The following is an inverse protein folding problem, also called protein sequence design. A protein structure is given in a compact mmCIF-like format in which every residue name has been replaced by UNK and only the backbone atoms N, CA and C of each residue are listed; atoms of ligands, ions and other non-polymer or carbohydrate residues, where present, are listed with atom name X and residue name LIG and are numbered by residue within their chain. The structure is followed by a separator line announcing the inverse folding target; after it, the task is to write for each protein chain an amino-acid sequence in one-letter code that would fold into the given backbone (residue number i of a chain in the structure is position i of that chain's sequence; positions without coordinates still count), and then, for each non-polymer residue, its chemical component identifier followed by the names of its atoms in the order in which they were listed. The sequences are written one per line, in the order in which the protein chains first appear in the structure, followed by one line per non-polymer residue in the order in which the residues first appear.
data_IF_056055270978
#
_entry.id   IF_056055270978
#
_cell.length_a   1.000
_cell.length_b   1.000
_cell.length_c   1.000
_cell.angle_alpha   90.00
_cell.angle_beta   90.00
_cell.angle_gamma   90.00
#
_symmetry.space_group_name_H-M   'P 1'
#
loop_
_entity.id
_entity.type
_entity.pdbx_description
1 polymer ?
#
# COMPACT_ATOMS: atom_id res chain seq x y z
N UNK A 1 -4.94 -6.80 16.92
CA UNK A 1 -6.01 -6.42 16.22
C UNK A 1 -5.28 -6.52 14.82
N UNK A 2 -5.92 -6.95 13.85
CA UNK A 2 -5.14 -7.18 12.28
C UNK A 2 -6.21 -6.44 11.46
N UNK A 3 -5.41 -5.63 10.58
CA UNK A 3 -6.24 -4.60 10.09
C UNK A 3 -5.58 -4.97 8.66
N UNK A 4 -6.13 -5.13 7.59
CA UNK A 4 -6.25 -5.48 5.84
C UNK A 4 -6.90 -4.63 5.08
N UNK A 5 -6.04 -4.37 4.14
CA UNK A 5 -6.54 -3.58 3.38
C UNK A 5 -6.28 -3.82 1.72
N UNK A 6 -6.79 -4.05 0.93
CA UNK A 6 -6.94 -4.84 -0.56
C UNK A 6 -7.11 -3.80 -1.73
N UNK A 7 -5.74 -3.18 -2.14
CA UNK A 7 -5.93 -2.39 -3.75
C UNK A 7 -5.82 -3.22 -4.72
N UNK A 8 -6.92 -2.95 -5.56
CA UNK A 8 -7.03 -3.30 -6.80
C UNK A 8 -6.79 -2.76 -8.60
N UNK A 9 -5.59 -2.87 -8.65
CA UNK A 9 -5.00 -1.83 -9.91
C UNK A 9 -5.10 -2.89 -11.29
N UNK A 10 -4.81 -2.48 -12.46
CA UNK A 10 -4.21 -3.01 -13.52
C UNK A 10 -2.84 -4.48 -13.14
N UNK A 11 -2.93 -4.97 -13.91
CA UNK A 11 -1.63 -6.02 -13.44
C UNK A 11 -0.33 -4.95 -13.33
N UNK A 12 -0.44 -4.39 -14.82
CA UNK A 12 0.87 -3.29 -14.73
C UNK A 12 1.42 -2.64 -14.10
N UNK A 13 0.27 -2.18 -13.59
CA UNK A 13 -0.07 -0.71 -12.74
C UNK A 13 0.33 -1.60 -10.99
N UNK A 14 -0.03 -2.54 -10.61
CA UNK A 14 0.03 -3.15 -9.31
C UNK A 14 1.69 -3.31 -9.24
N UNK A 15 2.34 -4.11 -10.69
CA UNK A 15 3.87 -3.99 -10.28
C UNK A 15 4.47 -3.19 -10.14
N UNK A 16 3.92 -1.33 -11.09
CA UNK A 16 5.05 -0.26 -10.25
C UNK A 16 4.71 -0.29 -9.24
N UNK A 17 3.48 0.31 -8.62
CA UNK A 17 2.82 0.14 -7.48
C UNK A 17 3.31 0.00 -6.51
N UNK A 18 3.49 -1.85 -6.75
CA UNK A 18 4.26 -2.43 -5.16
C UNK A 18 5.76 -1.78 -5.25
N UNK A 19 6.58 -1.96 -6.39
CA UNK A 19 7.59 -1.60 -6.06
C UNK A 19 8.24 -0.33 -5.69
N UNK A 20 7.52 0.60 -6.03
CA UNK A 20 7.50 2.37 -5.29
C UNK A 20 7.42 2.28 -3.92
N UNK A 21 6.21 1.39 -3.58
CA UNK A 21 5.51 1.74 -2.27
C UNK A 21 6.15 0.34 -1.03
N UNK A 22 7.07 -1.11 -1.57
CA UNK A 22 7.57 -1.45 -0.62
C UNK A 22 8.32 -1.08 0.10
N UNK A 23 9.36 -0.51 -0.36
CA UNK A 23 10.45 0.00 0.29
C UNK A 23 9.87 0.76 2.01
N UNK A 24 8.73 1.40 1.88
CA UNK A 24 8.30 2.25 2.63
C UNK A 24 7.63 1.78 3.21
N UNK A 25 6.62 0.53 3.12
CA UNK A 25 5.85 -0.14 4.03
C UNK A 25 6.89 -1.23 4.81
N UNK A 26 7.65 -1.61 4.42
CA UNK A 26 8.94 -2.75 4.85
C UNK A 26 9.53 -2.26 5.96
N UNK A 27 9.94 -0.47 6.00
CA UNK A 27 10.69 0.17 6.69
C UNK A 27 9.28 0.68 7.91
N UNK A 28 8.11 -0.05 7.78
CA UNK A 28 7.32 0.30 9.24
C UNK A 28 7.09 -0.92 10.00
N UNK A 29 7.10 -0.91 10.94
CA UNK A 29 7.00 -1.81 11.92
C UNK A 29 5.78 -2.35 11.99
N UNK A 30 5.14 -3.58 12.16
CA UNK A 30 4.14 -4.10 12.00
C UNK A 30 3.19 -4.40 10.51
N UNK A 31 3.82 -3.65 9.73
CA UNK A 31 3.39 -3.40 8.70
C UNK A 31 3.60 -4.78 7.55
N UNK A 32 3.13 -5.71 6.68
CA UNK A 32 3.43 -6.03 5.75
C UNK A 32 2.83 -5.96 4.11
N UNK A 33 3.32 -6.14 2.81
CA UNK A 33 2.30 -5.89 1.78
C UNK A 33 2.96 -6.54 0.90
N UNK A 34 1.82 -7.26 0.24
CA UNK A 34 1.83 -8.90 -0.60
C UNK A 34 1.25 -8.26 -2.06
N UNK A 35 1.65 -8.29 -3.35
CA UNK A 35 1.14 -8.48 -4.47
C UNK A 35 0.95 -9.65 -5.26
N UNK A 36 -0.27 -9.66 -5.87
CA UNK A 36 -0.92 -10.86 -5.94
C UNK A 36 -1.58 -10.59 -7.07
N UNK A 37 -0.82 -10.47 -8.21
CA UNK A 37 -1.07 -10.46 -9.63
C UNK A 37 -1.84 -9.11 -9.73
N UNK A 38 -2.91 -8.50 -9.99
CA UNK A 38 -3.60 -7.18 -10.01
C UNK A 38 -3.73 -6.53 -8.55
N UNK A 39 -3.87 -7.00 -7.58
CA UNK A 39 -4.01 -7.09 -5.85
C UNK A 39 -2.68 -6.47 -5.11
N UNK A 40 -3.15 -5.36 -4.68
CA UNK A 40 -2.06 -5.00 -3.19
C UNK A 40 -2.91 -5.26 -2.14
N UNK A 41 -2.25 -6.06 -1.27
CA UNK A 41 -2.80 -6.54 -0.02
C UNK A 41 -1.61 -5.62 0.93
N UNK A 42 -2.20 -4.85 1.55
CA UNK A 42 -1.66 -4.25 2.91
C UNK A 42 -1.75 -4.66 4.29
N UNK A 43 -1.23 -5.67 5.36
CA UNK A 43 -1.43 -6.06 6.31
C UNK A 43 -0.88 -5.12 7.55
N UNK A 44 -1.76 -4.34 8.81
CA UNK A 44 -1.11 -4.02 9.65
C UNK A 44 -1.43 -5.11 10.94
N UNK A 45 -0.32 -5.30 11.11
CA UNK A 45 -0.19 -5.89 12.96
C UNK A 45 0.17 -5.30 14.00
N UNK A 46 -0.92 -4.00 13.95
CA UNK A 46 -1.10 -3.45 15.38
C UNK A 46 -2.04 -3.11 16.22
N UNK A 47 -1.70 -3.04 17.64
CA UNK A 47 -2.69 -2.74 18.61
C UNK A 47 -3.15 -0.94 19.06
N UNK A 48 -2.17 0.10 18.11
CA UNK A 48 -2.07 1.28 17.85
C UNK A 48 -2.68 1.85 17.44
N UNK A 49 -3.45 3.06 18.16
CA UNK A 49 -4.12 3.83 16.71
C UNK A 49 -3.41 4.42 16.07
N UNK A 50 -2.17 4.85 16.47
CA UNK A 50 -1.37 5.60 15.25
C UNK A 50 -0.88 4.79 14.08
N UNK A 51 -0.59 3.65 14.60
CA UNK A 51 -0.09 2.44 13.36
C UNK A 51 -1.58 2.09 12.49
N UNK A 52 -2.83 2.17 13.14
CA UNK A 52 -3.74 2.38 11.94
C UNK A 52 -3.63 3.50 11.26
N UNK A 53 -3.48 4.60 11.87
CA UNK A 53 -3.64 5.96 11.01
C UNK A 53 -2.66 5.55 9.99
N UNK A 54 -1.28 5.35 10.58
CA UNK A 54 0.04 5.28 9.36
C UNK A 54 -0.61 4.61 8.31
N UNK A 55 -1.34 2.55 8.37
CA UNK A 55 -1.66 1.96 7.24
C UNK A 55 -2.55 3.39 6.54
N UNK A 56 -3.76 3.87 7.12
CA UNK A 56 -4.69 4.77 6.10
C UNK A 56 -4.07 5.69 5.36
N UNK A 57 -2.85 6.48 6.07
CA UNK A 57 -1.93 7.08 4.93
C UNK A 57 -1.05 6.43 4.24
N UNK A 58 -0.60 5.55 4.31
CA UNK A 58 -0.20 4.88 3.20
C UNK A 58 -1.15 4.37 2.20
N UNK A 59 -2.05 3.83 2.56
CA UNK A 59 -2.91 3.93 1.46
C UNK A 59 -3.62 5.19 0.58
N UNK A 60 -3.75 6.07 1.35
CA UNK A 60 -3.61 7.39 0.72
C UNK A 60 -2.69 8.26 -0.18
N UNK A 61 -1.64 7.64 0.26
CA UNK A 61 -0.36 7.57 -0.50
C UNK A 61 0.16 7.02 -1.71
N UNK A 62 -0.73 6.01 -1.91
CA UNK A 62 -0.46 4.90 -2.77
C UNK A 62 -1.21 5.38 -3.84
N UNK A 63 -2.96 5.45 -3.69
CA UNK A 63 -3.54 6.10 -4.59
C UNK A 63 -3.16 7.59 -5.22
N UNK A 64 -2.71 8.43 -4.39
CA UNK A 64 -1.75 9.65 -4.59
C UNK A 64 -0.57 9.58 -5.95
N UNK A 65 -0.27 8.25 -5.48
CA UNK A 65 0.81 8.28 -6.42
C UNK A 65 0.89 7.41 -7.66
N UNK A 66 -0.48 6.74 -7.76
CA UNK A 66 -1.08 6.02 -8.98
C UNK A 66 -1.64 6.91 -9.73
N UNK A 67 -2.47 8.06 -8.83
CA UNK A 67 -3.03 9.31 -9.34
C UNK A 67 -2.29 10.37 -10.28
N UNK A 68 -1.07 10.61 -9.83
CA UNK A 68 0.07 11.25 -10.68
C UNK A 68 0.47 10.70 -11.60
N UNK A 69 1.22 9.25 -11.17
CA UNK A 69 1.57 8.41 -12.59
C UNK A 69 0.72 8.40 -14.18
N UNK A 70 -0.66 8.58 -13.61
CA UNK A 70 -1.26 9.05 -15.01
C UNK A 70 -1.72 10.07 -15.69
N UNK A 71 -1.18 11.13 -15.03
CA UNK A 71 -1.65 12.60 -15.11
C UNK A 71 -0.26 13.03 -15.46
N UNK A 72 0.99 12.19 -15.40
CA UNK A 72 2.17 12.16 -16.52
C UNK A 72 2.27 11.94 -17.77
N UNK A 73 1.37 12.97 -18.74
CA UNK A 73 1.01 12.52 -20.42
C UNK A 73 1.66 13.81 -20.64
#
# INVERSE_FOLDING_TARGET
MKYETIITVNAEDAKQLYKNIKGEIDSQTGFKIELSDNKIRIIINSNDAASQRAGANTVFRIITVFDKMKTVK
#
